data_IF_754573302548
#
_entry.id   IF_754573302548
#
_cell.length_a   1.000
_cell.length_b   1.000
_cell.length_c   1.000
_cell.angle_alpha   90.00
_cell.angle_beta   90.00
_cell.angle_gamma   90.00
#
_symmetry.space_group_name_H-M   'P 1'
#
loop_
_entity.id
_entity.type
_entity.pdbx_description
1 polymer ?
#
# COMPACT_ATOMS: atom_id res chain seq x y z
N UNK A 1 -10.21 20.93 -22.53
CA UNK A 1 -8.78 20.07 -21.84
C UNK A 1 -9.54 18.69 -21.52
N UNK A 2 -9.45 17.49 -21.77
CA UNK A 2 -9.44 16.25 -20.73
C UNK A 2 -8.62 16.07 -20.00
N UNK A 3 -8.75 15.97 -18.74
CA UNK A 3 -7.98 14.97 -17.32
C UNK A 3 -7.66 13.86 -18.47
N UNK A 4 -6.21 13.30 -18.13
CA UNK A 4 -5.66 11.79 -18.25
C UNK A 4 -6.48 11.27 -16.97
N UNK A 5 -6.63 9.70 -17.26
CA UNK A 5 -7.13 9.19 -16.03
C UNK A 5 -6.04 8.33 -15.19
N UNK A 6 -5.84 8.56 -13.88
CA UNK A 6 -4.81 8.31 -12.67
C UNK A 6 -4.39 6.71 -14.00
N UNK A 7 -2.97 6.33 -13.94
CA UNK A 7 -2.26 5.63 -14.19
C UNK A 7 -0.99 4.71 -13.32
N UNK A 8 -1.30 3.62 -12.74
CA UNK A 8 -0.57 3.06 -11.29
C UNK A 8 0.79 2.57 -12.71
N UNK A 9 2.03 2.92 -12.02
CA UNK A 9 3.27 3.09 -12.77
C UNK A 9 3.84 2.37 -11.71
N UNK A 10 5.32 1.26 -12.17
CA UNK A 10 6.07 0.72 -11.45
C UNK A 10 6.93 2.15 -11.09
N UNK A 11 7.60 2.13 -9.62
CA UNK A 11 7.86 3.00 -9.17
C UNK A 11 9.86 3.33 -9.73
N UNK A 12 9.96 4.13 -9.74
CA UNK A 12 11.62 4.43 -10.28
C UNK A 12 12.58 5.05 -9.03
N UNK A 13 13.94 5.32 -9.15
CA UNK A 13 14.67 5.72 -8.06
C UNK A 13 14.82 7.38 -8.41
N UNK A 14 13.91 7.85 -8.83
CA UNK A 14 13.30 9.46 -9.13
C UNK A 14 11.98 9.48 -8.06
N UNK A 15 11.62 8.20 -7.81
CA UNK A 15 10.19 8.29 -6.94
C UNK A 15 10.46 8.29 -5.57
N UNK A 16 12.01 7.61 -5.45
CA UNK A 16 12.50 7.84 -3.85
C UNK A 16 12.03 8.38 -2.57
N UNK A 17 12.38 9.78 -3.40
CA UNK A 17 11.75 10.81 -2.62
C UNK A 17 10.52 11.78 -2.64
N UNK A 18 9.82 11.67 -3.58
CA UNK A 18 8.49 11.91 -3.38
C UNK A 18 7.78 11.01 -2.40
N UNK A 19 7.92 9.32 -2.67
CA UNK A 19 7.53 8.25 -2.04
C UNK A 19 7.66 8.43 -0.55
N UNK A 20 8.74 9.03 -0.19
CA UNK A 20 8.93 9.50 1.41
C UNK A 20 7.81 10.48 1.91
N UNK A 21 7.97 11.53 0.95
CA UNK A 21 7.33 12.65 1.13
C UNK A 21 5.69 11.79 1.62
N UNK A 22 5.31 11.36 0.75
CA UNK A 22 3.81 10.36 1.00
C UNK A 22 4.03 10.02 1.77
N UNK A 23 5.03 9.08 2.54
CA UNK A 23 4.97 8.18 3.61
C UNK A 23 5.07 9.09 4.67
N UNK A 24 5.13 10.52 4.72
CA UNK A 24 5.66 11.24 5.93
C UNK A 24 4.45 12.09 5.77
N UNK A 25 3.17 12.11 5.16
CA UNK A 25 2.42 12.89 5.08
C UNK A 25 1.10 11.82 5.47
N UNK A 26 1.32 10.27 5.82
CA UNK A 26 0.72 9.37 6.10
C UNK A 26 0.77 9.42 7.48
N UNK A 27 2.05 9.16 8.28
CA UNK A 27 2.71 9.19 9.54
C UNK A 27 1.46 9.07 10.34
N UNK A 28 0.71 10.63 10.25
CA UNK A 28 -0.29 10.27 11.25
C UNK A 28 -1.03 9.17 11.95
N UNK A 29 -1.32 8.76 10.54
CA UNK A 29 -2.85 7.48 10.52
C UNK A 29 -1.53 5.89 10.48
N UNK A 30 -0.06 5.96 10.38
CA UNK A 30 0.97 4.59 10.18
C UNK A 30 1.61 4.58 11.49
N UNK A 31 1.70 5.89 11.61
CA UNK A 31 3.18 6.06 12.59
C UNK A 31 4.62 6.20 12.17
N UNK A 32 5.52 6.65 12.61
CA UNK A 32 6.82 7.43 11.93
C UNK A 32 7.13 5.88 11.16
N UNK A 33 7.06 6.01 9.73
CA UNK A 33 7.94 5.35 9.16
C UNK A 33 9.53 6.50 8.32
N UNK A 34 9.50 7.33 8.18
CA UNK A 34 10.74 7.88 7.29
C UNK A 34 11.75 7.86 7.64
N UNK A 35 12.12 8.28 8.97
CA UNK A 35 13.21 8.03 9.90
C UNK A 35 13.41 6.63 10.04
N UNK A 36 12.77 4.90 9.53
CA UNK A 36 13.25 4.12 10.12
C UNK A 36 13.61 3.49 8.62
N UNK A 37 15.20 3.03 8.72
CA UNK A 37 16.33 2.70 8.10
C UNK A 37 15.76 1.57 7.42
N UNK A 38 14.41 0.12 7.78
CA UNK A 38 14.28 -0.71 7.08
C UNK A 38 12.78 -0.30 6.50
N UNK A 39 12.25 0.75 6.55
CA UNK A 39 11.04 1.64 5.27
C UNK A 39 12.24 2.07 4.20
N UNK A 40 13.01 2.63 4.14
CA UNK A 40 13.68 2.84 3.55
C UNK A 40 14.34 2.14 2.36
N UNK A 41 14.67 1.11 3.02
CA UNK A 41 15.63 -0.12 2.60
C UNK A 41 14.26 -0.80 2.20
N UNK A 42 12.90 -1.07 1.91
CA UNK A 42 11.91 -1.74 1.88
C UNK A 42 11.90 -1.28 0.25
N UNK A 43 11.88 0.51 0.64
CA UNK A 43 11.14 1.18 -0.65
C UNK A 43 12.39 0.65 -1.95
N UNK A 44 13.52 1.07 -1.67
CA UNK A 44 15.20 0.70 -2.49
C UNK A 44 14.87 -0.76 -3.11
N UNK A 45 14.21 -1.78 -2.34
CA UNK A 45 14.26 -2.89 -3.03
C UNK A 45 12.86 -3.31 -3.55
N UNK A 46 11.71 -2.35 -3.23
CA UNK A 46 10.86 -2.31 -4.00
C UNK A 46 10.80 -2.13 -5.15
N UNK A 47 11.65 -0.56 -5.32
CA UNK A 47 11.68 0.11 -6.52
C UNK A 47 12.57 -0.87 -8.02
N UNK A 48 13.93 -1.42 -7.24
CA UNK A 48 14.59 -2.48 -8.02
C UNK A 48 14.24 -3.62 -8.68
N UNK A 49 13.38 -4.18 -7.60
CA UNK A 49 12.56 -5.44 -8.35
C UNK A 49 11.52 -5.33 -8.87
N UNK A 50 11.00 -3.62 -9.04
CA UNK A 50 9.53 -3.84 -9.92
C UNK A 50 8.36 -3.98 -8.76
N UNK A 51 8.81 -4.09 -7.58
CA UNK A 51 7.50 -4.37 -6.26
C UNK A 51 7.27 -2.84 -6.32
N UNK A 52 7.20 -1.45 -6.35
CA UNK A 52 6.56 -0.62 -5.53
C UNK A 52 6.31 0.10 -6.83
N UNK A 53 5.02 0.44 -6.76
CA UNK A 53 4.09 1.07 -7.74
C UNK A 53 3.79 2.40 -7.16
N UNK A 54 3.13 3.08 -7.84
CA UNK A 54 2.79 4.86 -7.99
C UNK A 54 2.21 5.33 -8.95
N UNK A 55 1.42 6.32 -8.21
CA UNK A 55 0.54 7.54 -9.02
C UNK A 55 0.95 8.64 -8.87
N UNK A 56 1.62 9.20 -10.18
CA UNK A 56 2.25 10.05 -10.03
C UNK A 56 1.03 11.33 -10.21
N UNK A 57 1.10 12.93 -9.72
CA UNK A 57 0.76 14.23 -10.22
C UNK A 57 1.30 14.29 -11.51
N UNK A 58 2.54 13.99 -11.94
CA UNK A 58 3.12 14.62 -13.20
C UNK A 58 3.96 13.48 -13.34
N UNK A 59 4.98 14.31 -14.50
CA UNK A 59 6.55 13.28 -14.50
C UNK A 59 6.48 12.76 -13.32
N UNK A 60 7.51 12.01 -14.14
CA UNK A 60 8.74 11.03 -13.20
C UNK A 60 9.61 12.19 -12.17
N UNK A 61 9.47 11.39 -11.43
CA UNK A 61 10.03 12.27 -10.10
C UNK A 61 9.00 13.73 -9.26
N UNK A 62 7.77 13.92 -9.87
CA UNK A 62 6.69 14.43 -9.80
C UNK A 62 6.14 13.95 -8.26
N UNK A 63 5.25 15.04 -7.07
CA UNK A 63 4.75 14.76 -6.25
C UNK A 63 3.93 13.50 -6.63
N UNK A 64 3.59 12.43 -5.69
CA UNK A 64 2.71 11.68 -5.96
C UNK A 64 1.44 11.35 -5.18
N UNK A 65 0.46 10.94 -5.74
CA UNK A 65 -1.07 10.94 -5.71
C UNK A 65 -1.26 9.35 -4.78
N UNK A 66 -0.27 8.35 -4.89
CA UNK A 66 -0.40 7.04 -4.63
C UNK A 66 0.69 6.24 -4.30
N UNK A 67 0.81 5.47 -3.69
CA UNK A 67 1.75 4.44 -3.31
C UNK A 67 1.65 3.32 -3.05
N UNK A 68 2.55 1.92 -3.63
CA UNK A 68 1.96 0.89 -2.83
C UNK A 68 3.49 0.20 -2.76
N UNK A 69 3.68 -0.80 -1.88
CA UNK A 69 5.09 -1.69 -1.69
C UNK A 69 4.25 -3.41 -2.03
N UNK A 70 5.00 -3.90 -2.80
CA UNK A 70 4.47 -5.47 -2.78
C UNK A 70 5.41 -6.53 -2.00
N UNK A 71 5.74 -7.21 -1.53
CA UNK A 71 6.40 -8.03 -1.72
C UNK A 71 5.84 -9.88 -1.83
N UNK A 72 6.87 -9.97 -2.91
CA UNK A 72 6.46 -11.34 -3.47
C UNK A 72 7.28 -12.78 -2.80
N UNK A 73 6.55 -13.47 -2.32
CA UNK A 73 7.14 -14.76 -1.96
C UNK A 73 6.35 -15.76 -2.03
N UNK A 74 6.09 -16.17 -3.65
CA UNK A 74 4.68 -16.89 -4.07
C UNK A 74 4.94 -18.47 -3.35
N UNK A 75 3.86 -19.02 -2.31
CA UNK A 75 2.44 -18.37 -2.71
C UNK A 75 1.85 -17.52 -2.15
N UNK A 76 2.89 -16.40 -1.34
CA UNK A 76 2.10 -15.51 -0.37
C UNK A 76 2.63 -14.53 -0.92
N UNK A 77 2.19 -13.46 -1.20
CA UNK A 77 2.22 -12.00 -1.38
C UNK A 77 1.58 -10.84 -0.84
N UNK A 78 2.24 -10.18 -0.35
CA UNK A 78 2.17 -9.27 0.68
C UNK A 78 2.09 -7.93 0.89
N UNK A 79 1.08 -6.84 0.83
CA UNK A 79 1.00 -5.71 0.54
C UNK A 79 1.74 -5.36 1.66
N UNK A 80 2.67 -4.54 1.92
CA UNK A 80 3.67 -4.11 2.88
C UNK A 80 3.87 -2.45 3.44
N UNK A 81 2.94 -1.93 2.08
CA UNK A 81 2.55 -0.32 2.52
C UNK A 81 1.69 -0.14 1.63
N UNK A 82 0.61 0.93 1.82
CA UNK A 82 -0.25 1.46 0.73
C UNK A 82 -0.60 2.59 1.34
N UNK A 83 -0.65 3.63 0.77
CA UNK A 83 -1.27 5.35 0.67
C UNK A 83 -1.57 5.98 -0.63
N UNK A 84 -2.63 6.71 -0.05
CA UNK A 84 -3.08 7.67 -1.28
C UNK A 84 -3.21 9.25 -0.17
N UNK A 85 -2.62 9.89 -1.08
CA UNK A 85 -2.38 11.55 -0.65
C UNK A 85 -3.88 12.01 0.01
N UNK A 86 -3.26 12.87 1.24
CA UNK A 86 -5.05 13.34 2.04
C UNK A 86 -5.75 14.13 0.95
N UNK A 87 -4.92 14.58 -0.32
CA UNK A 87 -6.54 15.51 -0.89
C UNK A 87 -7.14 15.17 -2.13
N UNK A 88 -6.82 13.74 -2.35
CA UNK A 88 -7.20 12.68 -3.95
C UNK A 88 -8.14 11.70 -3.03
N UNK A 89 -8.38 11.70 -1.80
CA UNK A 89 -9.07 10.17 -0.98
C UNK A 89 -10.39 10.16 -1.56
N UNK A 90 -10.73 8.80 -2.11
CA UNK A 90 -12.29 8.69 -2.36
C UNK A 90 -12.04 8.67 -3.82
N UNK A 91 -11.33 8.79 -4.39
CA UNK A 91 -11.30 9.43 -6.23
C UNK A 91 -10.39 7.31 -6.91
N UNK A 92 -10.98 6.18 -5.67
CA UNK A 92 -10.33 5.00 -6.30
C UNK A 92 -9.19 4.79 -6.65
N UNK A 93 -7.88 5.36 -6.03
CA UNK A 93 -6.61 5.41 -6.73
C UNK A 93 -5.79 4.31 -5.97
N UNK A 94 -6.52 3.91 -4.22
CA UNK A 94 -6.23 2.43 -3.76
C UNK A 94 -6.21 1.45 -4.27
N UNK A 95 -7.88 1.54 -4.59
CA UNK A 95 -8.14 0.25 -5.82
C UNK A 95 -7.42 -0.41 -6.73
N UNK A 96 -6.93 0.91 -7.68
CA UNK A 96 -5.96 0.92 -8.71
C UNK A 96 -4.51 0.49 -8.39
N UNK A 97 -4.46 0.96 -7.40
CA UNK A 97 -2.88 0.58 -7.12
C UNK A 97 -2.64 -1.26 -6.90
N UNK A 98 -4.12 -1.58 -5.45
CA UNK A 98 -4.55 -3.06 -5.28
C UNK A 98 -4.69 -3.76 -6.34
N UNK A 99 -5.45 -3.06 -7.33
CA UNK A 99 -5.37 -4.20 -8.66
C UNK A 99 -4.06 -4.04 -9.21
N UNK A 100 -3.62 -3.13 -9.74
CA UNK A 100 -2.23 -3.20 -10.50
C UNK A 100 -0.83 -4.66 -9.77
N UNK A 101 -0.94 -4.22 -8.40
CA UNK A 101 -0.39 -5.42 -7.28
C UNK A 101 -1.01 -6.74 -7.47
N UNK A 102 -2.40 -7.08 -7.70
CA UNK A 102 -3.43 -8.43 -7.75
C UNK A 102 -2.89 -8.97 -9.48
N UNK A 103 -2.54 -8.13 -10.28
CA UNK A 103 -2.42 -8.35 -11.80
C UNK A 103 -1.14 -9.31 -11.68
N UNK A 104 -0.16 -9.27 -10.32
CA UNK A 104 1.00 -9.70 -10.54
C UNK A 104 1.00 -10.99 -10.02
N UNK A 105 0.14 -11.29 -9.47
CA UNK A 105 -0.32 -12.38 -8.35
C UNK A 105 -0.82 -13.95 -9.32
N UNK A 106 -0.22 -14.63 -9.22
CA UNK A 106 -0.19 -16.18 -10.10
C UNK A 106 -1.11 -16.89 -8.88
N UNK A 107 -2.07 -17.37 -8.92
CA UNK A 107 -2.73 -18.44 -8.43
C UNK A 107 -2.63 -19.99 -8.52
N UNK A 108 -2.09 -20.78 -7.78
CA UNK A 108 -2.91 -20.18 -6.33
C UNK A 108 -2.22 -20.06 -5.33
N UNK A 109 -2.93 -19.07 -4.83
CA UNK A 109 -2.17 -17.84 -4.05
C UNK A 109 -2.51 -17.25 -2.73
N UNK A 110 -2.20 -16.88 -2.04
CA UNK A 110 -2.39 -15.85 -0.78
C UNK A 110 -2.08 -14.57 -0.87
N UNK A 111 -2.91 -13.15 -0.67
CA UNK A 111 -2.73 -12.26 -0.62
C UNK A 111 -2.70 -11.33 1.17
N UNK A 112 -1.69 -10.95 1.67
CA UNK A 112 -2.21 -10.76 2.92
C UNK A 112 -1.76 -9.06 2.79
N UNK A 113 -2.47 -8.28 3.99
CA UNK A 113 -1.86 -7.16 4.55
C UNK A 113 -2.45 -7.11 5.89
N UNK A 114 -1.43 -6.52 6.77
CA UNK A 114 -1.79 -5.58 7.77
C UNK A 114 -2.43 -4.56 8.48
N UNK A 115 -3.61 -4.69 8.97
CA UNK A 115 -3.89 -3.29 9.14
C UNK A 115 -4.74 -3.41 10.94
N UNK A 116 -5.40 -1.98 10.92
CA UNK A 116 -5.49 -1.84 12.43
C UNK A 116 -6.80 -3.38 12.97
N UNK A 117 -6.29 -3.22 14.29
CA UNK A 117 -7.36 -4.03 14.69
C UNK A 117 -8.82 -3.63 14.85
N UNK A 118 -9.44 -4.24 15.43
CA UNK A 118 -11.33 -3.72 15.04
C UNK A 118 -12.16 -3.28 16.15
N UNK A 119 -10.87 -2.87 17.15
CA UNK A 119 -11.28 -2.07 18.27
C UNK A 119 -10.58 -0.71 17.57
N UNK A 120 -10.35 -0.01 16.88
CA UNK A 120 -9.56 0.74 16.58
C UNK A 120 -10.04 1.94 15.49
N UNK A 121 -10.86 2.72 16.13
CA UNK A 121 -11.45 3.59 14.79
C UNK A 121 -11.05 3.95 13.95
N UNK A 122 -10.10 4.73 14.12
CA UNK A 122 -9.17 5.45 12.88
C UNK A 122 -8.83 4.23 11.66
N UNK A 123 -8.81 3.43 11.89
CA UNK A 123 -8.62 1.90 10.87
C UNK A 123 -9.70 1.24 10.37
N UNK A 124 -10.88 2.24 11.01
CA UNK A 124 -12.47 1.71 9.95
C UNK A 124 -12.43 1.34 8.29
N UNK A 125 -11.73 3.14 7.81
CA UNK A 125 -11.60 3.40 6.30
C UNK A 125 -10.82 2.30 5.69
N UNK A 126 -10.37 1.66 6.41
CA UNK A 126 -8.96 1.18 5.80
C UNK A 126 -9.64 -0.42 6.12
N UNK A 127 -9.94 -0.62 6.98
CA UNK A 127 -10.27 -2.42 7.26
C UNK A 127 -11.86 -2.51 6.10
N UNK A 128 -12.83 -1.08 5.81
CA UNK A 128 -13.99 -1.13 4.74
C UNK A 128 -13.44 -1.26 3.37
N UNK A 129 -12.33 -0.76 3.24
CA UNK A 129 -11.54 -0.40 1.74
C UNK A 129 -11.16 -2.09 1.29
N UNK A 130 -10.50 -2.82 2.47
CA UNK A 130 -9.46 -4.12 2.09
C UNK A 130 -10.84 -5.27 2.23
N UNK A 131 -12.12 -4.99 2.88
CA UNK A 131 -13.50 -5.68 2.73
C UNK A 131 -14.56 -5.78 1.54
N UNK A 132 -13.97 -4.52 1.12
CA UNK A 132 -14.80 -4.44 -0.43
C UNK A 132 -13.74 -4.51 -1.12
N UNK A 133 -12.34 -4.93 -1.29
CA UNK A 133 -12.03 -5.84 -2.00
C UNK A 133 -11.55 -6.91 -1.95
N UNK A 134 -12.21 -8.16 -1.21
CA UNK A 134 -12.54 -9.21 -1.21
C UNK A 134 -11.52 -9.65 -0.11
N UNK A 135 -10.95 -8.59 0.73
CA UNK A 135 -10.22 -9.43 1.52
C UNK A 135 -11.20 -9.78 3.23
N UNK A 136 -10.34 -10.56 3.93
CA UNK A 136 -11.22 -10.89 4.93
C UNK A 136 -10.37 -10.95 6.16
N UNK A 137 -10.85 -10.65 7.04
CA UNK A 137 -10.47 -10.30 8.65
C UNK A 137 -9.57 -11.60 8.70
N UNK A 138 -8.64 -12.14 9.52
CA UNK A 138 -7.77 -12.88 9.80
C UNK A 138 -6.87 -13.01 11.08
N UNK A 139 -6.21 -14.03 11.36
CA UNK A 139 -5.35 -13.67 12.91
C UNK A 139 -5.32 -12.54 13.31
N UNK A 140 -4.82 -12.29 14.09
CA UNK A 140 -4.22 -10.93 14.51
C UNK A 140 -2.83 -11.29 14.57
N UNK A 141 -1.94 -9.55 13.85
CA UNK A 141 -1.29 -9.73 14.23
C UNK A 141 -0.38 -8.94 15.28
N UNK A 142 1.09 -9.55 15.73
CA UNK A 142 1.76 -8.29 16.73
C UNK A 142 1.51 -7.17 17.08
N UNK A 143 0.92 -6.79 17.87
CA UNK A 143 0.90 -4.75 18.06
C UNK A 143 2.03 -4.43 17.57
N UNK A 144 1.50 -2.95 17.19
CA UNK A 144 2.15 -2.08 16.90
C UNK A 144 2.90 -0.96 18.27
N UNK A 145 4.58 -0.46 17.80
CA UNK A 145 5.01 -0.28 18.69
C UNK A 145 4.28 0.52 19.59
N UNK A 146 3.46 1.66 19.86
CA UNK A 146 2.28 1.82 20.63
C UNK A 146 1.49 1.24 21.07
N UNK A 147 1.50 0.12 21.18
CA UNK A 147 0.33 -0.91 21.21
C UNK A 147 -0.91 -1.23 20.86
N UNK A 148 -0.99 -0.54 19.63
CA UNK A 148 -2.27 -0.56 18.97
C UNK A 148 -2.22 -1.53 18.63
N UNK A 149 -3.63 -2.57 18.64
CA UNK A 149 -3.81 -3.54 18.09
C UNK A 149 -3.90 -3.77 16.13
N UNK A 150 -3.36 -4.70 15.71
CA UNK A 150 -3.32 -5.02 14.24
C UNK A 150 -3.71 -6.44 13.73
N UNK A 151 -4.51 -6.42 12.61
CA UNK A 151 -5.12 -7.60 12.48
C UNK A 151 -4.76 -7.79 11.13
N UNK A 152 -4.83 -9.30 10.25
CA UNK A 152 -4.11 -9.83 9.05
C UNK A 152 -5.23 -10.22 8.31
N UNK A 153 -5.66 -9.43 7.13
CA UNK A 153 -6.46 -9.65 6.43
C UNK A 153 -6.05 -10.44 5.30
N UNK A 154 -6.87 -10.78 4.52
CA UNK A 154 -6.30 -12.21 3.53
C UNK A 154 -7.50 -12.12 2.68
N UNK A 155 -6.94 -12.19 1.19
CA UNK A 155 -7.55 -12.90 0.42
C UNK A 155 -6.79 -13.72 -0.57
N UNK A 156 -7.54 -14.74 -0.86
CA UNK A 156 -7.28 -16.01 -2.25
C UNK A 156 -8.01 -15.63 -3.78
N UNK A 157 -7.06 -15.17 -4.72
CA UNK A 157 -7.26 -15.07 -5.81
C UNK A 157 -7.75 -16.29 -6.40
N UNK A 158 -9.15 -16.11 -7.18
CA UNK A 158 -9.35 -17.20 -7.73
C UNK A 158 -8.31 -17.13 -9.31
N UNK A 159 -8.09 -18.71 -9.78
CA UNK A 159 -7.50 -18.82 -11.24
C UNK A 159 -8.16 -18.57 -11.88
#
# INVERSE_FOLDING_TARGET
MSRSDPVVVAATEADLTPLRVLAAEVEPLFGPLVGDPSFEGALRRGIARGDAFCVREGDEGSPLLGGLLLSRQPPVYTVGWLAVASHVRRRGLGRLLVDRALSLVRPPAEVVVTTFGPNIPEGEPARRFYEALGFRPAEMAPPAPDGATRQIYRLHPVA
#
